data_IF_155274685352
#
_entry.id   IF_155274685352
#
_cell.length_a   1.000
_cell.length_b   1.000
_cell.length_c   1.000
_cell.angle_alpha   90.00
_cell.angle_beta   90.00
_cell.angle_gamma   90.00
#
_symmetry.space_group_name_H-M   'P 1'
#
loop_
_entity.id
_entity.type
_entity.pdbx_description
1 polymer ?
#
# COMPACT_ATOMS: atom_id res chain seq x y z
N UNK A 1 9.50 24.17 -3.36
CA UNK A 1 8.81 25.43 -3.46
C UNK A 1 8.09 25.63 -2.45
N UNK A 2 7.19 24.77 -1.66
CA UNK A 2 5.98 24.98 -0.71
C UNK A 2 6.70 24.62 0.62
N UNK A 3 7.50 23.87 0.81
CA UNK A 3 7.78 23.73 1.94
C UNK A 3 9.26 24.62 2.69
N UNK A 4 10.16 25.03 1.47
CA UNK A 4 11.02 25.77 1.71
C UNK A 4 10.25 27.06 1.98
N UNK A 5 9.00 27.96 1.68
CA UNK A 5 8.15 29.01 1.77
C UNK A 5 7.62 28.95 3.15
N UNK A 6 7.28 27.76 3.49
CA UNK A 6 6.74 27.62 5.29
C UNK A 6 7.73 26.91 5.91
N UNK A 7 9.26 27.85 5.67
CA UNK A 7 10.46 27.74 6.93
C UNK A 7 10.97 26.25 6.77
N UNK A 8 10.33 25.33 6.35
CA UNK A 8 11.16 24.17 6.32
C UNK A 8 12.38 23.75 5.24
N UNK A 9 12.94 22.86 5.59
CA UNK A 9 14.09 22.72 4.68
C UNK A 9 13.55 21.06 3.49
N UNK A 10 14.04 21.49 2.64
CA UNK A 10 14.03 20.55 1.29
C UNK A 10 15.22 20.55 0.33
N UNK A 11 15.31 18.99 -0.21
CA UNK A 11 16.33 18.95 -0.88
C UNK A 11 15.79 18.25 -2.31
N UNK A 12 16.22 18.11 -3.54
CA UNK A 12 15.36 17.75 -4.51
C UNK A 12 16.23 17.13 -5.33
N UNK A 13 16.39 15.24 -5.30
CA UNK A 13 16.89 14.39 -6.39
C UNK A 13 15.99 13.83 -7.56
N UNK A 14 15.79 13.99 -8.41
CA UNK A 14 15.60 13.26 -9.90
C UNK A 14 16.05 12.07 -9.99
N UNK A 15 15.11 10.87 -9.45
CA UNK A 15 15.61 9.70 -9.95
C UNK A 15 14.10 8.98 -10.21
N UNK A 16 14.30 7.82 -11.29
CA UNK A 16 13.62 6.78 -11.70
C UNK A 16 13.66 5.49 -10.77
N UNK A 17 12.73 5.78 -9.49
CA UNK A 17 13.17 4.43 -8.63
C UNK A 17 12.78 3.13 -9.54
N UNK A 18 13.03 2.09 -9.00
CA UNK A 18 13.45 0.51 -9.81
C UNK A 18 14.54 0.16 -9.64
N UNK A 19 15.90 0.37 -9.82
CA UNK A 19 16.98 0.04 -9.64
C UNK A 19 17.40 0.84 -8.11
N UNK A 20 18.77 -0.30 -8.18
CA UNK A 20 19.56 -0.25 -6.40
C UNK A 20 20.21 1.50 -6.39
N UNK A 21 20.94 1.66 -7.74
CA UNK A 21 21.34 2.61 -7.81
C UNK A 21 20.97 4.09 -7.89
N UNK A 22 19.73 4.33 -8.46
CA UNK A 22 18.66 5.38 -7.93
C UNK A 22 18.77 5.70 -6.81
N UNK A 23 17.72 3.75 -6.21
CA UNK A 23 17.98 4.24 -4.36
C UNK A 23 18.70 4.74 -3.39
N UNK A 24 19.96 4.74 -3.73
CA UNK A 24 21.57 4.56 -2.97
C UNK A 24 21.47 6.25 -3.17
N UNK A 25 21.52 6.57 -4.56
CA UNK A 25 21.50 8.34 -4.66
C UNK A 25 20.64 9.03 -3.82
N UNK A 26 19.18 8.22 -3.74
CA UNK A 26 18.30 9.33 -2.87
C UNK A 26 18.78 9.30 -1.64
N UNK A 27 19.37 8.24 -0.91
CA UNK A 27 19.47 7.85 0.64
C UNK A 27 20.47 8.92 0.45
N UNK A 28 22.22 8.95 0.29
CA UNK A 28 23.13 9.54 -0.50
C UNK A 28 22.90 11.19 0.00
N UNK A 29 21.91 11.42 -1.05
CA UNK A 29 21.39 13.16 -0.41
C UNK A 29 21.00 13.05 0.14
N UNK A 30 19.90 12.40 1.21
CA UNK A 30 19.05 12.76 2.26
C UNK A 30 20.30 13.06 3.66
N UNK A 31 21.24 11.91 3.69
CA UNK A 31 22.66 12.08 4.47
C UNK A 31 23.25 13.15 4.07
N UNK A 32 23.68 13.86 2.87
CA UNK A 32 24.53 14.51 3.24
C UNK A 32 23.88 16.22 3.04
N UNK A 33 22.36 16.29 2.78
CA UNK A 33 21.86 17.74 3.35
C UNK A 33 21.35 17.61 4.33
N UNK A 34 20.78 16.50 5.22
CA UNK A 34 20.08 16.95 6.63
C UNK A 34 21.23 15.51 7.48
N UNK A 35 22.33 15.04 6.97
CA UNK A 35 22.98 14.46 8.20
C UNK A 35 22.47 12.86 8.74
N UNK A 36 21.52 12.58 8.22
CA UNK A 36 21.18 11.47 8.62
C UNK A 36 20.19 10.39 7.73
N UNK A 37 19.24 9.90 8.03
CA UNK A 37 17.95 9.10 7.29
C UNK A 37 17.08 8.48 8.62
N UNK A 38 15.84 8.99 8.55
CA UNK A 38 15.04 8.98 10.23
C UNK A 38 13.85 7.91 9.28
N UNK A 39 13.31 8.49 8.32
CA UNK A 39 12.23 8.05 7.49
C UNK A 39 11.96 7.45 6.20
N UNK A 40 11.88 6.52 5.87
CA UNK A 40 11.34 6.27 3.86
C UNK A 40 9.74 5.72 4.20
N UNK A 41 9.63 6.68 2.68
CA UNK A 41 8.20 6.88 2.30
C UNK A 41 8.19 6.01 0.78
N UNK A 42 7.61 4.47 0.42
CA UNK A 42 7.58 4.35 -0.55
C UNK A 42 6.50 4.51 -1.31
N UNK A 43 6.32 6.09 -1.96
CA UNK A 43 5.12 6.47 -2.64
C UNK A 43 5.11 5.94 -4.30
N UNK A 44 6.24 6.10 -4.72
CA UNK A 44 6.63 6.18 -6.09
C UNK A 44 5.56 5.47 -6.60
N UNK A 45 5.01 5.63 -8.11
CA UNK A 45 4.03 4.15 -8.64
C UNK A 45 3.49 4.96 -10.18
N UNK A 46 2.77 3.80 -10.76
CA UNK A 46 2.26 4.08 -12.02
C UNK A 46 1.33 3.16 -12.41
N UNK A 47 0.25 3.40 -13.16
CA UNK A 47 -0.36 2.34 -13.86
C UNK A 47 -0.30 2.06 -15.34
N UNK A 48 -0.96 0.26 -15.28
CA UNK A 48 -0.76 0.01 -16.62
C UNK A 48 -1.72 -1.21 -16.85
N UNK A 49 -3.16 -0.61 -16.51
CA UNK A 49 -4.45 -0.94 -16.50
C UNK A 49 -4.95 -2.05 -17.81
N UNK A 50 -4.49 -3.18 -17.38
CA UNK A 50 -5.44 -4.68 -18.54
C UNK A 50 -6.16 -5.56 -17.73
N UNK A 51 -7.07 -5.91 -18.36
CA UNK A 51 -7.09 -7.53 -18.00
C UNK A 51 -6.62 -8.59 -18.32
N UNK A 52 -6.33 -9.52 -17.92
CA UNK A 52 -5.05 -10.49 -18.20
C UNK A 52 -4.87 -10.98 -19.51
N UNK A 53 -5.84 -11.32 -20.39
CA UNK A 53 -5.18 -11.78 -21.71
C UNK A 53 -5.38 -10.46 -22.77
N UNK A 54 -5.10 -8.98 -21.92
CA UNK A 54 -4.49 -7.95 -23.20
C UNK A 54 -3.38 -7.45 -22.52
N UNK A 55 -2.76 -8.00 -20.83
CA UNK A 55 -1.54 -7.61 -20.82
C UNK A 55 -0.46 -7.64 -21.72
N UNK A 56 0.63 -6.70 -21.51
CA UNK A 56 1.50 -6.89 -22.31
C UNK A 56 2.36 -7.16 -20.90
N UNK A 57 3.84 -8.19 -20.94
CA UNK A 57 4.95 -8.02 -20.58
C UNK A 57 5.63 -6.84 -20.05
N UNK A 58 5.70 -6.01 -20.86
CA UNK A 58 5.96 -4.84 -20.54
C UNK A 58 5.60 -4.09 -19.65
N UNK A 59 3.98 -3.92 -20.16
CA UNK A 59 2.59 -2.99 -18.84
C UNK A 59 3.13 -3.63 -17.82
N UNK A 60 3.41 -5.03 -17.41
CA UNK A 60 3.44 -5.80 -16.12
C UNK A 60 4.82 -5.39 -15.50
N UNK A 61 5.83 -5.48 -16.45
CA UNK A 61 7.42 -5.12 -15.98
C UNK A 61 7.48 -4.34 -15.32
N UNK A 62 6.80 -2.92 -16.11
CA UNK A 62 6.97 -1.49 -15.72
C UNK A 62 6.12 -1.19 -14.36
N UNK A 63 5.16 -2.26 -13.77
CA UNK A 63 4.03 -1.90 -13.04
C UNK A 63 5.20 -2.81 -11.65
N UNK A 64 5.96 -3.62 -11.67
CA UNK A 64 6.48 -4.76 -11.39
C UNK A 64 7.76 -3.69 -10.84
N UNK A 65 8.43 -3.31 -11.81
CA UNK A 65 9.85 -2.67 -11.42
C UNK A 65 9.42 -1.38 -10.44
N UNK A 66 8.52 -0.44 -11.09
CA UNK A 66 7.95 0.94 -10.37
C UNK A 66 7.90 0.44 -9.00
N UNK A 67 7.11 -0.09 -8.45
CA UNK A 67 6.39 -0.59 -7.14
C UNK A 67 6.69 -1.86 -6.77
N UNK A 68 7.39 -2.80 -6.65
CA UNK A 68 7.54 -3.52 -5.88
C UNK A 68 9.04 -3.67 -6.29
N UNK A 69 9.46 -3.09 -6.99
CA UNK A 69 11.30 -3.66 -6.87
C UNK A 69 11.13 -2.11 -6.50
N UNK A 70 10.93 -0.97 -7.45
CA UNK A 70 11.26 0.20 -6.44
C UNK A 70 11.16 0.40 -5.00
N UNK A 71 10.13 -0.34 -4.35
CA UNK A 71 9.79 0.12 -2.75
C UNK A 71 11.17 -0.92 -2.41
N UNK A 72 11.39 -2.30 -2.65
CA UNK A 72 12.69 -3.09 -1.70
C UNK A 72 13.98 -2.10 -2.27
N UNK A 73 14.17 -1.82 -3.55
CA UNK A 73 15.81 -1.10 -3.33
C UNK A 73 15.55 -0.41 -3.02
N UNK A 74 15.14 1.00 -2.27
CA UNK A 74 14.95 2.10 -1.73
C UNK A 74 14.81 1.57 -0.14
N UNK A 75 13.55 0.68 0.39
CA UNK A 75 13.97 0.05 1.65
C UNK A 75 14.90 -0.55 2.24
N UNK A 76 15.82 -1.45 1.44
CA UNK A 76 16.96 -2.06 1.04
C UNK A 76 17.68 -1.01 1.53
N UNK A 77 18.21 -0.14 0.86
CA UNK A 77 19.21 0.96 0.94
C UNK A 77 19.18 1.82 2.19
N UNK A 78 17.87 2.12 2.38
CA UNK A 78 17.63 2.74 3.79
C UNK A 78 17.49 2.32 5.12
N UNK A 79 17.54 0.91 5.11
CA UNK A 79 17.71 -0.03 6.10
C UNK A 79 18.94 -0.33 6.46
N UNK A 80 19.86 -0.93 5.34
CA UNK A 80 21.49 -0.21 5.52
C UNK A 80 21.77 0.72 6.40
N UNK A 81 21.57 2.00 5.87
CA UNK A 81 21.60 2.98 6.39
C UNK A 81 21.64 3.30 7.65
N UNK A 82 20.09 3.16 7.97
CA UNK A 82 19.28 3.21 9.61
C UNK A 82 19.99 2.25 10.33
N UNK A 83 20.47 1.42 9.94
CA UNK A 83 21.19 0.05 10.54
C UNK A 83 22.75 0.40 11.12
N UNK A 84 23.49 0.67 10.04
CA UNK A 84 24.72 1.92 10.41
C UNK A 84 24.44 3.16 10.87
N UNK A 85 23.59 3.58 11.39
CA UNK A 85 23.10 4.49 12.07
C UNK A 85 23.15 4.23 13.70
N UNK A 86 22.28 3.12 13.90
CA UNK A 86 22.05 2.62 15.06
C UNK A 86 20.91 3.13 15.93
N UNK A 87 20.14 4.11 15.48
CA UNK A 87 19.09 4.68 15.89
C UNK A 87 17.96 4.95 15.96
N UNK A 88 17.47 3.71 14.78
CA UNK A 88 16.61 2.86 14.70
C UNK A 88 15.80 3.90 13.17
N UNK A 89 14.14 3.47 13.15
CA UNK A 89 13.88 4.11 12.12
C UNK A 89 12.65 3.42 11.62
N UNK A 90 11.66 4.62 10.55
CA UNK A 90 11.05 4.25 10.25
C UNK A 90 10.80 3.76 8.55
N UNK A 91 9.67 3.19 8.22
CA UNK A 91 9.83 2.44 6.85
C UNK A 91 7.84 2.15 6.42
N UNK A 92 7.30 3.43 5.57
CA UNK A 92 6.28 3.90 5.83
C UNK A 92 5.99 3.41 4.34
N UNK A 93 5.79 2.03 3.33
CA UNK A 93 5.18 1.45 2.45
C UNK A 93 3.86 1.71 1.98
N UNK A 94 3.53 2.18 0.38
CA UNK A 94 2.08 2.03 0.07
C UNK A 94 1.88 1.11 -0.81
N UNK A 95 0.52 0.87 0.15
CA UNK A 95 0.02 -0.14 -1.07
C UNK A 95 -0.81 0.10 -1.48
N UNK A 96 -2.29 -0.88 -1.40
CA UNK A 96 -3.41 -0.62 -2.02
C UNK A 96 -4.59 -1.74 -1.80
N UNK A 97 -5.90 -0.94 -1.56
CA UNK A 97 -6.77 -2.04 -1.35
C UNK A 97 -7.03 -3.57 -2.32
N UNK A 98 -6.64 -2.62 -3.92
CA UNK A 98 -6.53 -3.29 -4.81
C UNK A 98 -4.98 -5.14 -4.70
N UNK A 99 -4.26 -4.58 -3.55
CA UNK A 99 -3.51 -5.80 -3.02
C UNK A 99 -4.08 -6.07 -1.96
N UNK A 100 -5.10 -6.03 -1.53
CA UNK A 100 -5.71 -7.48 -0.46
C UNK A 100 -7.10 -7.54 -0.93
N UNK A 101 -7.92 -7.50 -1.95
CA UNK A 101 -8.83 -8.13 -2.18
C UNK A 101 -8.75 -8.02 -3.97
N UNK A 102 -7.78 -7.63 -4.74
CA UNK A 102 -7.66 -7.73 -6.37
C UNK A 102 -8.74 -6.35 -6.52
N UNK A 103 -8.60 -6.42 -7.79
CA UNK A 103 -9.53 -4.77 -8.50
C UNK A 103 -9.70 -5.74 -10.36
N UNK A 104 -10.50 -5.30 -10.54
CA UNK A 104 -10.74 -5.59 -12.29
C UNK A 104 -9.52 -5.13 -13.48
N UNK A 105 -9.00 -5.95 -13.84
CA UNK A 105 -7.83 -4.93 -14.90
C UNK A 105 -6.59 -4.91 -14.52
N UNK A 106 -6.26 -5.06 -12.91
CA UNK A 106 -5.25 -4.70 -12.44
C UNK A 106 -4.38 -5.42 -11.61
N UNK A 107 -4.32 -6.71 -12.38
CA UNK A 107 -3.57 -7.53 -11.95
C UNK A 107 -1.98 -7.84 -11.32
N UNK A 108 -1.26 -6.84 -12.59
CA UNK A 108 0.30 -6.74 -12.37
C UNK A 108 0.10 -5.53 -10.80
N UNK A 109 -0.88 -4.68 -10.82
CA UNK A 109 -0.72 -3.40 -9.93
C UNK A 109 -1.09 -4.08 -8.44
N UNK A 110 -2.37 -5.14 -8.29
CA UNK A 110 -2.56 -5.64 -7.06
C UNK A 110 -1.69 -6.88 -6.79
N UNK A 111 -1.13 -7.34 -7.69
CA UNK A 111 0.52 -8.38 -7.26
C UNK A 111 1.40 -7.72 -6.79
N UNK A 112 1.64 -6.39 -7.00
CA UNK A 112 2.98 -5.42 -6.31
C UNK A 112 2.33 -5.06 -5.40
N UNK A 113 1.25 -4.74 -5.14
CA UNK A 113 0.75 -3.91 -4.04
C UNK A 113 0.47 -4.94 -2.87
N UNK A 114 0.24 -6.44 -2.86
CA UNK A 114 0.30 -7.61 -2.36
C UNK A 114 1.16 -7.80 -1.39
N UNK A 115 2.36 -8.05 -2.86
CA UNK A 115 3.93 -8.20 -2.59
C UNK A 115 4.31 -7.02 -1.48
N UNK A 116 3.96 -5.43 -1.38
CA UNK A 116 4.33 -4.63 -0.68
C UNK A 116 4.19 -4.71 0.95
N UNK A 117 3.11 -5.64 1.10
CA UNK A 117 2.25 -5.68 2.28
C UNK A 117 2.95 -6.87 2.73
N UNK A 118 3.18 -8.33 2.09
CA UNK A 118 4.35 -9.45 2.94
C UNK A 118 5.73 -8.64 2.95
N UNK A 119 6.20 -7.70 2.22
CA UNK A 119 7.50 -7.20 2.60
C UNK A 119 7.14 -6.43 3.60
N UNK A 120 6.07 -5.56 4.56
CA UNK A 120 6.25 -4.79 5.48
C UNK A 120 6.35 -5.98 6.76
N UNK A 121 5.58 -7.09 6.56
CA UNK A 121 5.28 -8.10 7.60
C UNK A 121 7.05 -9.26 7.72
N UNK A 122 7.43 -9.42 6.91
CA UNK A 122 8.63 -10.20 6.78
C UNK A 122 9.85 -8.96 7.26
N UNK A 123 10.26 -7.73 6.91
CA UNK A 123 11.00 -6.78 7.47
C UNK A 123 10.88 -6.64 8.77
N UNK A 124 10.02 -6.49 9.06
CA UNK A 124 9.33 -6.09 10.47
C UNK A 124 9.88 -6.94 11.25
N UNK A 125 9.81 -8.42 11.45
CA UNK A 125 10.65 -8.82 12.08
C UNK A 125 12.35 -8.90 11.81
N UNK A 126 12.55 -8.90 10.52
CA UNK A 126 14.30 -8.82 9.78
C UNK A 126 14.95 -7.12 10.43
N UNK A 127 14.30 -6.34 11.14
CA UNK A 127 14.55 -4.89 11.57
C UNK A 127 14.20 -4.56 12.33
N UNK A 128 13.47 -5.39 13.45
CA UNK A 128 12.98 -5.26 14.74
C UNK A 128 13.93 -4.91 15.53
N UNK A 129 15.31 -5.67 15.42
CA UNK A 129 16.58 -5.60 16.56
C UNK A 129 17.16 -4.33 16.02
N UNK A 130 16.91 -4.12 15.15
CA UNK A 130 17.78 -2.14 14.59
C UNK A 130 16.86 -1.00 14.99
N UNK A 131 15.90 -1.97 16.17
CA UNK A 131 14.72 -0.52 15.80
C UNK A 131 14.14 -0.03 15.15
N UNK A 132 13.68 -0.17 13.61
CA UNK A 132 13.27 -0.04 12.70
C UNK A 132 11.64 -0.63 12.42
N UNK A 133 11.18 0.24 12.40
CA UNK A 133 9.40 -0.05 12.36
C UNK A 133 9.25 -0.24 10.78
N UNK A 134 8.63 -0.63 10.53
CA UNK A 134 7.85 -1.34 9.13
C UNK A 134 6.22 -1.72 8.94
N UNK A 135 5.55 -0.46 8.33
CA UNK A 135 4.22 -0.71 8.23
C UNK A 135 4.05 -0.75 6.73
N UNK A 136 2.96 -1.27 5.90
CA UNK A 136 2.31 -0.78 4.72
C UNK A 136 0.76 -0.10 4.98
N UNK A 137 0.49 1.19 3.94
CA UNK A 137 0.00 2.01 4.17
C UNK A 137 -1.30 1.87 2.96
N UNK A 138 -2.26 1.56 3.47
CA UNK A 138 -3.92 1.15 2.21
C UNK A 138 -4.74 2.28 1.64
N UNK A 139 -4.14 2.94 1.36
CA UNK A 139 -4.90 4.72 1.17
C UNK A 139 -5.64 4.61 -0.27
N UNK A 140 -6.91 5.36 0.28
CA UNK A 140 -8.48 5.54 -0.75
C UNK A 140 -8.17 7.00 -0.65
N UNK A 141 -7.38 7.30 -1.77
CA UNK A 141 -7.46 8.98 -2.14
C UNK A 141 -8.30 9.10 -3.36
N UNK A 142 -9.02 10.72 -3.41
CA UNK A 142 -9.05 11.16 -4.78
C UNK A 142 -8.18 12.23 -5.28
N UNK A 143 -7.42 11.08 -6.05
CA UNK A 143 -6.18 11.65 -6.98
C UNK A 143 -6.85 11.30 -8.35
N UNK A 144 -5.67 11.54 -9.45
CA UNK A 144 -5.66 11.52 -10.76
C UNK A 144 -6.04 9.89 -10.90
N UNK A 145 -5.63 8.80 -10.27
CA UNK A 145 -5.59 7.49 -10.15
C UNK A 145 -7.31 6.82 -10.18
N UNK A 146 -7.82 7.93 -9.15
CA UNK A 146 -8.98 7.41 -8.97
C UNK A 146 -10.36 8.11 -9.66
N UNK A 147 -9.77 9.26 -10.06
CA UNK A 147 -10.84 10.18 -11.29
C UNK A 147 -10.93 8.83 -12.33
N UNK A 148 -10.05 7.95 -12.65
CA UNK A 148 -10.59 6.72 -13.76
C UNK A 148 -11.44 6.22 -13.45
N UNK A 149 -11.81 5.91 -11.90
CA UNK A 149 -12.94 5.06 -11.41
C UNK A 149 -14.37 6.17 -11.88
N UNK A 150 -14.96 5.56 -13.01
CA UNK A 150 -16.52 6.48 -13.23
C UNK A 150 -17.43 6.40 -12.29
N UNK A 151 -17.48 5.86 -11.41
CA UNK A 151 -18.35 5.89 -10.00
C UNK A 151 -18.07 7.12 -9.34
N UNK A 152 -16.95 7.58 -9.01
CA UNK A 152 -16.06 8.70 -8.35
C UNK A 152 -16.36 10.00 -9.29
N UNK A 153 -15.80 9.81 -10.40
CA UNK A 153 -15.39 11.32 -11.30
C UNK A 153 -16.71 12.27 -10.86
N UNK A 154 -17.87 11.98 -11.41
CA UNK A 154 -18.60 13.38 -10.83
C UNK A 154 -19.09 14.13 -9.90
N UNK A 155 -18.96 12.86 -8.80
CA UNK A 155 -18.79 13.44 -7.16
C UNK A 155 -17.49 14.21 -7.24
N UNK A 156 -16.46 13.39 -7.30
CA UNK A 156 -14.84 14.46 -6.99
C UNK A 156 -14.63 15.79 -8.20
N UNK A 157 -15.43 15.54 -9.45
CA UNK A 157 -15.39 16.94 -10.42
C UNK A 157 -16.65 18.24 -9.45
N UNK A 158 -17.49 17.70 -8.81
CA UNK A 158 -18.23 18.55 -8.62
C UNK A 158 -17.79 19.21 -7.09
N UNK A 159 -17.54 18.25 -5.97
CA UNK A 159 -16.69 19.08 -4.74
C UNK A 159 -15.72 19.73 -5.19
N UNK A 160 -14.89 19.07 -6.46
CA UNK A 160 -13.95 20.20 -6.06
C UNK A 160 -14.53 21.83 -6.89
N UNK A 161 -15.41 21.96 -7.95
CA UNK A 161 -16.18 22.56 -8.85
C UNK A 161 -16.54 23.65 -7.63
N UNK A 162 -17.25 22.85 -6.19
CA UNK A 162 -18.42 23.92 -5.16
C UNK A 162 -17.26 24.38 -4.35
N UNK A 163 -16.31 23.42 -4.05
CA UNK A 163 -15.48 23.38 -2.72
C UNK A 163 -16.55 22.98 -1.52
N UNK A 164 -17.00 22.09 -1.69
CA UNK A 164 -17.98 20.94 -0.81
C UNK A 164 -17.27 19.58 -0.48
N UNK A 165 -17.43 19.73 0.82
CA UNK A 165 -16.96 18.25 0.84
C UNK A 165 -17.66 17.00 0.20
N UNK A 166 -16.69 15.81 0.10
CA UNK A 166 -17.58 14.71 -0.60
C UNK A 166 -18.10 14.19 0.38
N UNK A 167 -19.21 13.63 0.16
CA UNK A 167 -20.48 13.16 0.58
C UNK A 167 -19.97 11.84 1.93
N UNK A 168 -20.81 12.16 2.87
CA UNK A 168 -20.09 11.65 4.47
C UNK A 168 -20.62 10.14 3.65
N UNK A 169 -20.99 9.10 3.05
CA UNK A 169 -21.23 8.09 2.32
C UNK A 169 -19.55 7.37 1.80
N UNK A 170 -19.42 8.49 0.87
CA UNK A 170 -18.11 8.28 0.47
C UNK A 170 -17.04 8.13 1.42
N UNK A 171 -17.10 9.48 1.92
CA UNK A 171 -15.81 9.23 3.24
C UNK A 171 -15.91 8.28 4.10
N UNK A 172 -16.94 8.11 4.71
CA UNK A 172 -16.96 6.61 5.70
C UNK A 172 -17.00 5.36 4.97
N UNK A 173 -17.70 5.00 4.27
CA UNK A 173 -18.38 3.65 3.49
C UNK A 173 -17.11 3.05 2.48
N UNK A 174 -16.62 4.33 1.74
CA UNK A 174 -16.21 4.03 0.71
C UNK A 174 -14.59 4.41 0.81
N UNK A 175 -14.25 5.29 2.55
CA UNK A 175 -12.97 5.74 2.44
C UNK A 175 -12.36 6.67 1.48
N UNK A 176 -13.48 7.15 0.86
CA UNK A 176 -12.79 7.98 -0.26
C UNK A 176 -12.44 9.47 0.32
N UNK A 177 -11.57 9.99 0.30
CA UNK A 177 -10.92 11.61 0.95
C UNK A 177 -10.08 12.06 0.04
N UNK A 178 -9.58 13.39 0.52
CA UNK A 178 -8.19 14.12 -0.22
C UNK A 178 -7.04 13.20 0.12
N UNK A 179 -5.85 13.90 -0.23
CA UNK A 179 -4.67 13.44 0.30
C UNK A 179 -4.43 13.93 1.45
N UNK A 180 -4.61 15.53 1.82
CA UNK A 180 -4.89 15.23 3.77
C UNK A 180 -5.22 14.73 4.31
N UNK A 181 -6.32 14.09 3.97
CA UNK A 181 -6.62 12.59 4.78
C UNK A 181 -6.16 12.04 4.57
N UNK A 182 -4.74 11.37 3.76
CA UNK A 182 -4.20 10.04 4.11
C UNK A 182 -3.23 10.99 5.23
N UNK A 183 -2.58 12.29 4.60
CA UNK A 183 -0.93 12.77 5.30
C UNK A 183 -1.16 12.47 7.02
N UNK A 184 -1.99 12.33 7.75
CA UNK A 184 -1.95 11.98 9.00
C UNK A 184 -1.59 10.98 9.12
N UNK A 185 -2.05 9.51 8.56
CA UNK A 185 -1.20 8.24 9.07
C UNK A 185 0.62 8.33 9.05
N UNK A 186 0.65 8.97 7.59
CA UNK A 186 1.78 9.01 6.88
C UNK A 186 2.88 9.91 8.32
N UNK A 187 2.21 10.65 8.91
CA UNK A 187 2.84 11.97 9.98
C UNK A 187 2.90 10.89 11.37
N UNK A 188 1.76 10.57 11.85
CA UNK A 188 1.39 9.86 12.50
C UNK A 188 2.78 8.05 12.86
N UNK A 189 3.07 7.18 11.54
CA UNK A 189 3.71 6.33 11.44
C UNK A 189 5.40 6.63 11.18
N UNK A 190 5.37 8.10 10.85
CA UNK A 190 7.13 8.90 11.05
C UNK A 190 7.07 8.84 12.36
N UNK A 191 6.48 9.32 13.11
CA UNK A 191 6.84 9.97 14.35
C UNK A 191 6.93 8.84 15.50
N UNK A 192 7.57 9.55 16.56
CA UNK A 192 7.75 8.72 17.83
C UNK A 192 6.53 8.04 18.60
N UNK A 193 5.30 8.52 17.88
CA UNK A 193 3.84 7.88 18.80
C UNK A 193 3.70 7.11 18.09
N UNK A 194 4.13 6.19 17.16
CA UNK A 194 4.02 5.26 16.23
C UNK A 194 5.14 4.20 17.06
N UNK A 195 6.01 4.16 17.92
CA UNK A 195 6.78 3.36 18.49
C UNK A 195 5.97 1.81 18.90
N UNK A 196 6.74 1.08 18.87
CA UNK A 196 6.15 -0.67 18.61
C UNK A 196 4.77 -0.68 17.81
N UNK A 197 4.61 0.38 16.63
CA UNK A 197 3.89 0.01 15.80
C UNK A 197 4.54 -0.71 14.11
N UNK A 198 4.48 -1.51 13.87
CA UNK A 198 5.61 -2.60 13.18
C UNK A 198 4.69 -4.11 12.39
N UNK A 199 4.66 -3.94 11.29
CA UNK A 199 4.42 -5.25 10.63
C UNK A 199 2.74 -4.96 10.40
N UNK A 200 2.64 -3.88 10.15
CA UNK A 200 0.44 -3.88 10.19
C UNK A 200 0.64 -3.28 8.44
N UNK A 201 -0.51 -3.79 8.02
CA UNK A 201 -1.41 -2.85 7.01
C UNK A 201 -2.40 -2.47 7.02
N UNK A 202 -2.24 -1.03 7.25
CA UNK A 202 -3.06 -0.04 7.28
C UNK A 202 -3.93 0.90 6.26
N UNK A 203 -5.22 0.61 6.57
CA UNK A 203 -5.84 1.69 5.70
C UNK A 203 -6.60 2.60 5.93
N UNK A 204 -6.13 3.97 4.85
CA UNK A 204 -6.84 5.50 6.03
C UNK A 204 -7.42 6.44 4.02
N UNK A 205 -8.29 6.65 4.62
CA UNK A 205 -8.82 7.76 3.13
C UNK A 205 -10.32 8.24 4.00
N UNK A 206 -10.65 9.32 3.09
CA UNK A 206 -11.64 9.94 3.80
C UNK A 206 -11.94 10.50 5.21
N UNK A 207 -13.33 9.79 6.10
CA UNK A 207 -13.09 9.81 7.58
C UNK A 207 -12.71 8.42 8.02
N UNK A 208 -12.50 7.38 7.12
CA UNK A 208 -11.98 5.91 7.68
C UNK A 208 -10.36 5.57 7.96
N UNK A 209 -10.54 5.10 9.22
CA UNK A 209 -9.29 4.79 9.98
C UNK A 209 -9.17 2.79 9.82
N UNK A 210 -8.59 2.08 9.11
CA UNK A 210 -8.64 0.79 9.44
C UNK A 210 -7.45 0.07 9.58
N UNK A 211 -7.66 -1.05 10.12
CA UNK A 211 -6.36 -2.19 10.03
C UNK A 211 -6.69 -3.73 9.55
N UNK A 212 -6.03 -3.96 8.63
CA UNK A 212 -6.24 -5.37 7.66
C UNK A 212 -5.80 -6.39 8.45
N UNK A 213 -6.88 -6.95 8.90
CA UNK A 213 -5.86 -8.61 8.98
C UNK A 213 -4.42 -9.04 8.59
N UNK A 214 -3.73 -9.99 8.95
CA UNK A 214 -2.99 -10.99 8.77
C UNK A 214 -3.73 -12.25 7.73
N UNK A 215 -3.36 -12.95 7.13
CA UNK A 215 -4.08 -14.02 6.88
C UNK A 215 -3.98 -15.12 7.46
N UNK A 216 -4.89 -15.92 7.51
CA UNK A 216 -5.24 -17.05 8.77
C UNK A 216 -6.04 -18.24 8.19
N UNK A 217 -5.75 -19.19 8.28
CA UNK A 217 -6.47 -20.42 8.19
C UNK A 217 -8.06 -20.11 8.12
N UNK A 218 -8.69 -19.93 7.61
CA UNK A 218 -10.29 -19.80 7.26
C UNK A 218 -10.55 -20.84 7.95
N UNK A 219 -10.53 -22.26 7.66
CA UNK A 219 -11.13 -23.43 8.05
C UNK A 219 -9.92 -25.16 7.56
N UNK A 220 -9.98 -25.68 8.40
CA UNK A 220 -9.10 -26.92 8.59
C UNK A 220 -10.27 -27.50 8.69
N UNK A 221 -9.54 -28.85 7.48
CA UNK A 221 -10.22 -30.59 7.63
C UNK A 221 -8.97 -31.18 7.36
N UNK A 222 -8.99 -32.74 8.31
CA UNK A 222 -8.21 -33.67 8.72
C UNK A 222 -8.83 -34.87 7.77
N UNK A 223 -7.59 -35.54 6.83
CA UNK A 223 -8.01 -37.22 6.71
C UNK A 223 -6.70 -38.09 6.66
N UNK A 224 -7.10 -38.86 7.34
CA UNK A 224 -6.00 -39.87 7.59
C UNK A 224 -5.53 -40.66 6.19
N UNK A 225 -4.79 -40.45 5.88
CA UNK A 225 -3.88 -41.27 4.70
C UNK A 225 -4.20 -40.09 4.26
N UNK A 226 -4.40 -38.85 4.16
CA UNK A 226 -4.52 -37.93 2.98
C UNK A 226 -5.50 -38.13 2.55
N UNK A 227 -5.61 -36.74 1.48
CA UNK A 227 -6.74 -36.13 1.03
C UNK A 227 -6.61 -37.22 -0.85
N UNK A 228 -7.50 -37.81 -1.35
CA UNK A 228 -7.81 -38.27 -2.92
C UNK A 228 -8.58 -37.04 -3.12
N UNK A 229 -8.20 -36.60 -5.02
CA UNK A 229 -9.42 -35.61 -5.66
C UNK A 229 -10.93 -36.06 -5.25
N UNK A 230 -11.10 -37.05 -5.22
CA UNK A 230 -12.61 -37.05 -5.03
C UNK A 230 -13.02 -37.14 -3.99
N UNK A 231 -12.78 -37.29 -2.36
CA UNK A 231 -12.40 -36.98 -1.05
C UNK A 231 -12.69 -35.86 -1.00
N UNK A 232 -11.86 -34.98 -1.76
CA UNK A 232 -12.17 -33.62 -1.60
C UNK A 232 -13.31 -32.89 -2.41
N UNK A 233 -13.67 -33.30 -3.59
CA UNK A 233 -14.50 -33.12 -4.39
C UNK A 233 -15.71 -33.08 -3.86
N UNK A 234 -16.08 -34.64 -2.90
CA UNK A 234 -17.13 -35.05 -1.68
C UNK A 234 -17.23 -33.85 -0.85
N UNK A 235 -15.87 -33.74 -0.12
CA UNK A 235 -16.36 -32.84 1.38
C UNK A 235 -16.10 -31.53 0.73
N UNK A 236 -16.21 -30.81 0.13
CA UNK A 236 -15.79 -29.57 0.01
C UNK A 236 -17.20 -28.77 -0.15
N UNK A 237 -18.35 -29.03 -0.25
CA UNK A 237 -19.63 -28.46 -0.67
C UNK A 237 -20.06 -28.17 1.21
N UNK A 238 -19.67 -28.68 1.69
CA UNK A 238 -20.12 -29.12 3.22
C UNK A 238 -18.97 -28.93 4.27
N UNK A 239 -17.58 -28.75 3.89
CA UNK A 239 -16.01 -29.09 4.53
C UNK A 239 -15.62 -27.16 4.71
N UNK A 240 -14.17 -27.29 4.10
CA UNK A 240 -13.87 -26.17 4.12
C UNK A 240 -14.04 -24.87 2.80
N UNK A 241 -14.92 -25.67 2.21
CA UNK A 241 -15.28 -25.23 0.86
C UNK A 241 -16.77 -24.63 1.08
N UNK A 242 -17.64 -24.29 2.12
CA UNK A 242 -18.61 -24.46 2.38
C UNK A 242 -19.25 -22.85 2.57
N UNK A 243 -17.81 -22.37 2.85
CA UNK A 243 -17.98 -20.63 2.92
C UNK A 243 -16.40 -19.81 2.48
N UNK A 244 -16.56 -20.23 0.93
CA UNK A 244 -15.31 -19.22 0.22
C UNK A 244 -15.48 -17.74 0.92
N UNK A 245 -13.96 -17.17 0.55
CA UNK A 245 -13.98 -15.78 0.87
C UNK A 245 -14.38 -15.54 -0.39
N UNK A 246 -14.71 -13.81 0.01
CA UNK A 246 -15.16 -12.75 -1.29
C UNK A 246 -14.23 -12.17 -1.99
N UNK A 247 -13.75 -12.03 -3.23
CA UNK A 247 -13.06 -11.46 -3.83
C UNK A 247 -13.26 -10.08 -4.91
N UNK A 248 -12.67 -9.57 -4.68
CA UNK A 248 -12.48 -7.92 -5.51
C UNK A 248 -12.75 -7.24 -4.34
N UNK A 249 -12.24 -5.95 -4.57
CA UNK A 249 -12.98 -5.05 -4.11
C UNK A 249 -14.26 -4.52 -4.98
N UNK A 250 -15.55 -4.59 -3.45
CA UNK A 250 -16.38 -4.00 -4.35
C UNK A 250 -17.17 -2.52 -4.79
N UNK A 251 -17.87 -3.14 -5.87
CA UNK A 251 -18.28 -1.64 -6.81
C UNK A 251 -19.07 -0.30 -5.20
N UNK A 252 -18.60 0.68 -5.60
CA UNK A 252 -19.30 1.95 -4.47
C UNK A 252 -20.91 1.44 -4.30
N UNK A 253 -21.77 1.46 -3.52
CA UNK A 253 -22.96 1.96 -3.39
C UNK A 253 -23.65 2.84 -3.46
N UNK A 254 -24.21 3.65 -3.92
CA UNK A 254 -24.49 5.33 -3.14
C UNK A 254 -25.98 4.45 -2.65
N UNK A 255 -25.84 5.19 -1.43
CA UNK A 255 -27.31 4.45 -0.45
C UNK A 255 -28.34 4.47 -1.03
N UNK A 256 -29.41 4.09 -1.03
CA UNK A 256 -30.65 4.19 -2.08
C UNK A 256 -31.76 4.97 -1.39
N UNK A 257 -31.92 6.64 -1.78
CA UNK A 257 -32.13 7.35 -1.40
C UNK A 257 -34.03 7.43 -0.78
#
# INVERSE_FOLDING_TARGET
ASITSRGGTATGVAAAVGDGEAAQRLVDAAVEEFGRLDVLVTNAGILRDRVLWKMTDEDFDDVVRVHLRGTFTCARAAAVRMREQGTGGRLVLISSPAGQRGNFGQGNYAAAKAGIVAMARTWAMELGRAGITVNAVVPVAATEMTRTIPAFAPVIEESERTGEPLPDWLRKDEGLGTVEDVAGLITFLASDASDGVTGQAIGIGGDRLALWAHPKEKAVAFADGGWSGDAIAAAWPDGVGAAPETYGIPAPQAPEA
#
